data_IF_543278564434
#
_entry.id   IF_543278564434
#
_cell.length_a   1.000
_cell.length_b   1.000
_cell.length_c   1.000
_cell.angle_alpha   90.00
_cell.angle_beta   90.00
_cell.angle_gamma   90.00
#
_symmetry.space_group_name_H-M   'P 1'
#
loop_
_entity.id
_entity.type
_entity.pdbx_description
1 polymer ?
#
# COMPACT_ATOMS: atom_id res chain seq x y z
N UNK A 1 -61.07 37.62 -26.43
CA UNK A 1 -59.46 38.82 -26.83
C UNK A 1 -58.22 38.05 -26.22
N UNK A 2 -57.39 37.69 -26.73
CA UNK A 2 -55.90 36.98 -26.65
C UNK A 2 -55.24 36.88 -25.07
N UNK A 3 -54.65 35.83 -25.26
CA UNK A 3 -53.74 34.90 -23.56
C UNK A 3 -52.41 36.04 -23.74
N UNK A 4 -51.98 35.97 -22.18
CA UNK A 4 -50.84 36.68 -22.35
C UNK A 4 -49.97 34.86 -22.04
N UNK A 5 -48.96 34.89 -22.77
CA UNK A 5 -47.57 33.48 -22.71
C UNK A 5 -46.84 34.23 -21.65
N UNK A 6 -46.41 33.38 -20.70
CA UNK A 6 -45.16 32.89 -19.61
C UNK A 6 -44.59 33.88 -19.13
N UNK A 7 -43.81 33.86 -18.10
CA UNK A 7 -42.12 33.91 -17.34
C UNK A 7 -42.49 32.55 -15.88
N UNK A 8 -41.18 32.16 -16.41
CA UNK A 8 -40.82 31.21 -15.75
C UNK A 8 -40.11 31.78 -14.70
N UNK A 9 -40.12 31.67 -13.31
CA UNK A 9 -38.84 32.65 -12.22
C UNK A 9 -38.85 31.60 -11.52
N UNK A 10 -37.64 30.77 -11.25
CA UNK A 10 -36.96 30.25 -10.48
C UNK A 10 -37.13 31.04 -9.27
N UNK A 11 -37.73 30.55 -7.85
CA UNK A 11 -36.65 30.71 -6.51
C UNK A 11 -36.52 29.35 -5.47
N UNK A 12 -35.40 28.45 -6.08
CA UNK A 12 -34.34 27.20 -5.74
C UNK A 12 -34.54 27.92 -3.48
N UNK A 13 -35.53 26.63 -3.36
CA UNK A 13 -35.15 27.04 -1.74
C UNK A 13 -33.77 26.07 -1.38
N UNK A 14 -32.78 27.23 -1.03
CA UNK A 14 -31.22 26.88 -0.91
C UNK A 14 -31.34 26.08 0.26
N UNK A 15 -31.94 25.26 0.78
CA UNK A 15 -31.05 24.09 1.77
C UNK A 15 -29.66 24.35 1.91
N UNK A 16 -29.51 25.09 3.23
CA UNK A 16 -28.27 25.53 4.02
C UNK A 16 -27.85 24.40 4.48
N UNK A 17 -27.26 23.33 4.17
CA UNK A 17 -26.73 22.12 4.75
C UNK A 17 -25.01 22.69 4.96
N UNK A 18 -25.22 23.35 6.30
CA UNK A 18 -23.96 23.34 7.17
C UNK A 18 -23.27 21.60 6.91
N UNK A 19 -22.41 22.24 5.63
CA UNK A 19 -20.95 21.12 5.76
C UNK A 19 -20.15 21.41 6.73
N UNK A 20 -20.64 21.31 7.99
CA UNK A 20 -19.22 21.46 9.11
C UNK A 20 -18.26 20.31 8.46
N UNK A 21 -17.32 21.31 8.24
CA UNK A 21 -15.74 20.49 7.82
C UNK A 21 -15.46 19.65 8.84
N UNK A 22 -16.05 18.82 8.93
CA UNK A 22 -14.86 17.78 10.06
C UNK A 22 -13.79 16.99 8.60
N UNK A 23 -12.65 18.10 9.36
CA UNK A 23 -11.39 17.51 8.87
C UNK A 23 -11.64 16.14 9.65
N UNK A 24 -11.62 15.39 8.20
CA UNK A 24 -11.52 13.72 8.57
C UNK A 24 -10.36 13.70 8.27
N UNK A 25 -9.79 13.36 9.73
CA UNK A 25 -8.95 13.00 10.40
C UNK A 25 -8.46 11.41 9.56
N UNK A 26 -7.61 11.10 8.71
CA UNK A 26 -7.37 10.48 7.21
C UNK A 26 -7.61 8.92 8.25
N UNK A 27 -8.06 8.45 7.91
CA UNK A 27 -7.54 6.71 8.99
C UNK A 27 -6.77 5.90 8.84
N UNK A 28 -5.93 6.51 9.91
CA UNK A 28 -4.55 5.56 10.32
C UNK A 28 -3.88 4.20 9.38
N UNK A 29 -4.87 3.69 9.20
CA UNK A 29 -4.22 2.31 8.18
C UNK A 29 -4.88 2.48 6.93
N UNK A 30 -5.90 2.92 6.72
CA UNK A 30 -6.58 2.90 4.85
C UNK A 30 -5.25 3.62 4.17
N UNK A 31 -5.23 3.05 3.04
CA UNK A 31 -4.48 3.96 2.18
C UNK A 31 -3.56 2.96 1.75
N UNK A 32 -2.39 3.06 0.41
CA UNK A 32 -1.30 2.27 -0.03
C UNK A 32 0.03 2.58 0.83
N UNK A 33 0.66 1.78 0.82
CA UNK A 33 1.73 1.59 1.50
C UNK A 33 2.57 0.51 1.16
N UNK A 34 4.35 0.81 1.37
CA UNK A 34 5.49 0.40 0.31
C UNK A 34 6.27 0.25 1.61
N UNK A 35 6.86 -1.06 1.68
CA UNK A 35 7.37 -1.38 2.58
C UNK A 35 8.85 -2.60 2.12
N UNK A 36 9.84 -2.07 2.76
CA UNK A 36 11.44 -2.98 2.73
C UNK A 36 11.64 -3.56 4.20
N UNK A 37 11.95 -5.18 3.60
CA UNK A 37 12.35 -5.80 4.44
C UNK A 37 13.88 -6.12 4.74
N UNK A 38 15.22 -5.51 5.38
CA UNK A 38 16.25 -5.82 5.22
C UNK A 38 16.48 -7.05 5.15
N UNK A 39 15.99 -7.93 5.37
CA UNK A 39 17.09 -9.76 4.93
C UNK A 39 16.72 -10.26 3.71
N UNK A 40 15.48 -9.14 3.18
CA UNK A 40 15.17 -9.06 1.64
C UNK A 40 15.54 -8.02 1.05
N UNK A 41 16.45 -7.19 1.01
CA UNK A 41 16.51 -6.16 0.38
C UNK A 41 15.68 -5.81 -1.24
N UNK A 42 16.44 -7.18 -1.90
CA UNK A 42 16.06 -6.80 -3.25
C UNK A 42 14.67 -6.97 -3.40
N UNK A 43 13.31 -7.32 -2.35
CA UNK A 43 11.88 -7.33 -2.52
C UNK A 43 11.24 -6.01 -2.16
N UNK A 44 10.42 -5.69 -2.88
CA UNK A 44 9.37 -4.51 -2.52
C UNK A 44 8.05 -5.29 -2.08
N UNK A 45 7.62 -4.74 -0.87
CA UNK A 45 6.59 -5.00 -0.16
C UNK A 45 5.35 -3.68 -0.43
N UNK A 46 3.93 -4.15 -1.08
CA UNK A 46 3.31 -3.19 -1.46
C UNK A 46 2.29 -3.77 -0.07
N UNK A 47 1.17 -3.04 0.41
CA UNK A 47 -0.09 -3.02 1.07
C UNK A 47 -0.74 -2.36 0.79
N UNK A 48 -1.79 -2.75 0.28
CA UNK A 48 -3.26 -1.99 0.09
C UNK A 48 -4.21 -2.32 1.17
N UNK A 49 -4.80 -1.08 1.77
CA UNK A 49 -6.01 -1.12 3.14
C UNK A 49 -6.93 -0.48 2.33
N UNK A 50 -8.10 -1.23 2.98
CA UNK A 50 -9.38 -0.62 3.09
C UNK A 50 -10.20 -0.50 3.84
N UNK A 51 -10.62 0.58 4.06
CA UNK A 51 -11.89 0.53 5.27
C UNK A 51 -13.23 0.23 4.98
N UNK A 52 -13.89 -0.83 5.07
CA UNK A 52 -15.31 -1.05 5.02
C UNK A 52 -16.08 -0.83 6.47
N UNK A 53 -16.76 0.22 6.64
CA UNK A 53 -17.80 0.27 7.82
C UNK A 53 -16.41 -0.03 8.73
N UNK A 54 -16.82 -0.99 9.78
CA UNK A 54 -16.09 -1.02 11.03
C UNK A 54 -14.92 -1.88 10.76
N UNK A 55 -14.56 -2.47 9.66
CA UNK A 55 -13.50 -3.93 9.28
C UNK A 55 -12.92 -3.49 7.94
N UNK A 56 -11.45 -3.61 7.56
CA UNK A 56 -10.69 -3.29 6.60
C UNK A 56 -10.25 -5.10 5.35
N UNK A 57 -10.56 -4.11 4.43
CA UNK A 57 -9.87 -5.40 3.43
C UNK A 57 -8.59 -5.06 3.43
N UNK A 58 -7.57 -6.28 3.22
CA UNK A 58 -5.90 -5.73 2.91
C UNK A 58 -5.64 -6.93 2.65
N UNK A 59 -4.64 -6.15 1.61
CA UNK A 59 -3.93 -7.21 -0.10
C UNK A 59 -2.83 -6.84 0.26
N UNK A 60 -1.89 -7.60 0.16
CA UNK A 60 -0.52 -7.42 0.18
C UNK A 60 0.30 -8.14 -0.93
N UNK A 61 1.51 -7.66 -1.79
CA UNK A 61 1.96 -8.09 -2.84
C UNK A 61 3.75 -8.21 -2.74
N UNK A 62 4.21 -8.94 -2.93
CA UNK A 62 5.68 -8.83 -3.45
C UNK A 62 6.21 -8.89 -4.09
N UNK A 63 6.72 -7.91 -4.59
CA UNK A 63 7.96 -7.13 -5.83
C UNK A 63 9.20 -7.81 -6.29
N UNK A 64 9.65 -8.23 -7.21
CA UNK A 64 11.07 -8.16 -7.27
C UNK A 64 11.71 -8.75 -8.21
N UNK A 65 12.80 -9.12 -8.78
CA UNK A 65 13.27 -9.53 -9.98
C UNK A 65 13.39 -10.79 -9.76
N UNK A 66 13.06 -11.72 -10.97
CA UNK A 66 13.39 -12.91 -10.85
C UNK A 66 14.32 -13.75 -11.98
N UNK A 67 15.04 -14.86 -11.86
CA UNK A 67 15.56 -14.67 -13.03
C UNK A 67 17.16 -14.60 -12.96
N UNK A 68 18.20 -14.29 -13.93
CA UNK A 68 19.47 -14.23 -13.85
C UNK A 68 19.74 -13.66 -15.25
N UNK A 69 20.71 -12.43 -15.35
CA UNK A 69 21.18 -12.59 -16.34
C UNK A 69 20.21 -11.08 -17.17
N UNK A 70 20.19 -11.70 -18.84
CA UNK A 70 19.24 -11.36 -19.43
C UNK A 70 17.91 -11.41 -19.49
N UNK A 71 17.68 -12.54 -18.86
CA UNK A 71 16.44 -13.26 -18.93
C UNK A 71 15.73 -12.86 -18.00
N UNK A 72 16.39 -12.01 -16.84
CA UNK A 72 15.42 -11.83 -15.71
C UNK A 72 13.96 -11.15 -15.83
N UNK A 73 12.63 -10.76 -15.24
CA UNK A 73 11.67 -10.78 -15.34
C UNK A 73 11.27 -10.03 -13.74
N UNK A 74 10.53 -8.83 -14.21
CA UNK A 74 9.83 -8.15 -12.59
C UNK A 74 8.52 -9.38 -12.63
N UNK A 75 8.91 -10.07 -10.95
CA UNK A 75 7.92 -10.65 -11.36
C UNK A 75 6.85 -9.92 -9.53
N UNK A 76 5.34 -10.39 -9.60
CA UNK A 76 4.53 -9.58 -8.37
C UNK A 76 3.86 -10.84 -8.03
N UNK A 77 4.09 -10.91 -7.11
CA UNK A 77 3.24 -12.01 -5.90
C UNK A 77 2.47 -11.64 -4.76
N UNK A 78 0.89 -12.13 -5.55
CA UNK A 78 -0.36 -11.37 -4.83
C UNK A 78 -0.31 -12.69 -3.59
N UNK A 79 -0.60 -11.96 -2.50
CA UNK A 79 -1.49 -12.66 -1.33
C UNK A 79 -3.05 -12.50 -1.37
N UNK A 80 -3.78 -13.70 -1.40
CA UNK A 80 -4.85 -13.66 -0.65
C UNK A 80 -5.39 -12.97 -0.11
N UNK A 81 -6.56 -11.69 -0.26
CA UNK A 81 -7.10 -10.60 0.96
C UNK A 81 -7.44 -11.40 1.78
N UNK A 82 -7.01 -10.37 2.67
CA UNK A 82 -7.76 -10.85 3.99
C UNK A 82 -8.42 -9.63 4.83
N UNK A 83 -9.65 -9.82 5.53
CA UNK A 83 -10.46 -8.85 6.70
C UNK A 83 -9.96 -9.02 7.68
N UNK A 84 -9.39 -7.38 7.69
CA UNK A 84 -8.77 -7.02 9.14
C UNK A 84 -9.66 -6.24 9.81
N UNK A 85 -9.41 -6.37 11.43
CA UNK A 85 -10.31 -5.71 12.48
C UNK A 85 -9.48 -5.15 13.31
N UNK A 86 -9.68 -4.14 13.62
CA UNK A 86 -8.91 -3.54 15.18
C UNK A 86 -9.35 -3.68 16.45
N UNK A 87 -8.09 -4.17 17.17
CA UNK A 87 -8.59 -4.64 18.76
C UNK A 87 -7.17 -3.99 19.09
N UNK A 88 -7.57 -2.99 20.51
CA UNK A 88 -5.89 -2.70 21.15
C UNK A 88 -5.08 -1.58 20.35
N UNK A 89 -5.40 -1.36 19.48
CA UNK A 89 -4.67 -0.15 18.87
C UNK A 89 -4.17 -0.80 17.72
N UNK A 90 -4.19 -2.39 17.46
CA UNK A 90 -3.76 -3.01 16.14
C UNK A 90 -4.70 -3.93 15.31
N UNK A 91 -4.14 -3.85 14.19
CA UNK A 91 -5.16 -4.19 13.14
C UNK A 91 -4.86 -5.59 12.59
N UNK A 92 -5.26 -6.64 13.64
CA UNK A 92 -5.04 -7.90 13.02
C UNK A 92 -5.83 -8.29 11.97
N UNK A 93 -5.02 -9.50 10.82
CA UNK A 93 -5.58 -9.68 9.62
C UNK A 93 -6.23 -10.99 9.75
N UNK A 94 -5.20 -11.99 10.67
CA UNK A 94 -5.68 -13.72 10.94
C UNK A 94 -6.00 -13.50 12.76
N UNK A 95 -7.70 -13.64 13.02
CA UNK A 95 -8.30 -13.55 13.95
C UNK A 95 -8.15 -14.76 14.68
N UNK A 96 -7.50 -15.65 13.98
CA UNK A 96 -7.80 -17.30 14.96
C UNK A 96 -6.36 -17.21 15.87
N UNK A 97 -5.72 -16.85 15.00
CA UNK A 97 -4.01 -17.01 16.37
C UNK A 97 -3.74 -15.15 16.86
N UNK A 98 -4.17 -14.27 16.40
CA UNK A 98 -3.49 -13.11 16.44
C UNK A 98 -2.25 -12.90 15.90
N UNK A 99 -1.67 -13.42 14.96
CA UNK A 99 -0.33 -13.45 14.46
C UNK A 99 0.37 -12.75 13.94
N UNK A 100 -0.48 -12.08 13.19
CA UNK A 100 -0.36 -11.23 12.57
C UNK A 100 -0.91 -9.79 12.09
N UNK A 101 -0.29 -8.57 12.15
CA UNK A 101 -0.90 -7.65 12.40
C UNK A 101 -0.27 -6.60 12.20
N UNK A 102 -0.68 -4.93 11.69
CA UNK A 102 -0.52 -3.84 12.13
C UNK A 102 -0.40 -2.79 12.71
N UNK A 103 0.54 -2.00 13.26
CA UNK A 103 0.32 -0.89 14.64
C UNK A 103 1.03 -0.08 13.20
N UNK A 104 0.78 1.13 13.52
CA UNK A 104 0.78 2.48 13.26
C UNK A 104 1.37 2.78 14.44
N UNK A 105 3.09 3.12 14.48
CA UNK A 105 3.46 4.00 15.35
C UNK A 105 3.04 5.79 15.79
N UNK A 106 3.62 6.05 16.69
CA UNK A 106 3.13 7.43 17.13
C UNK A 106 3.42 8.52 15.83
N UNK A 107 4.51 7.93 15.30
CA UNK A 107 5.39 8.94 13.78
C UNK A 107 4.00 8.79 12.93
N UNK A 108 3.37 10.26 12.67
CA UNK A 108 2.78 9.91 11.29
C UNK A 108 3.74 8.65 9.69
N UNK A 109 2.31 8.37 8.92
CA UNK A 109 3.23 8.10 7.94
C UNK A 109 4.03 6.55 7.61
N UNK A 110 3.78 5.89 9.26
CA UNK A 110 4.77 4.97 9.49
C UNK A 110 3.59 3.79 9.18
N UNK A 111 3.77 2.49 9.00
CA UNK A 111 3.04 1.52 9.53
C UNK A 111 3.93 0.01 9.42
N UNK A 112 3.61 -0.70 10.85
CA UNK A 112 4.96 -1.53 10.71
C UNK A 112 3.76 -2.96 10.57
N UNK A 113 3.94 -3.75 9.89
CA UNK A 113 3.67 -5.47 9.71
C UNK A 113 4.38 -6.08 10.59
N UNK A 114 3.89 -7.30 11.40
CA UNK A 114 3.98 -8.14 11.85
C UNK A 114 3.62 -9.38 11.97
N UNK A 115 4.59 -9.89 11.61
CA UNK A 115 4.38 -11.45 11.37
C UNK A 115 5.15 -12.47 11.81
N UNK A 116 4.41 -13.07 13.14
CA UNK A 116 5.46 -13.62 14.26
C UNK A 116 5.58 -14.97 13.62
N UNK A 117 4.84 -15.88 12.99
CA UNK A 117 5.73 -16.79 12.53
C UNK A 117 7.01 -17.15 11.62
N UNK A 118 6.82 -16.10 11.04
CA UNK A 118 7.65 -15.54 10.25
C UNK A 118 8.54 -14.74 10.35
N UNK A 119 8.57 -14.78 11.82
CA UNK A 119 9.64 -13.73 12.38
C UNK A 119 10.08 -12.83 11.72
N UNK A 120 8.95 -11.82 11.10
CA UNK A 120 9.32 -11.01 10.13
C UNK A 120 8.30 -9.76 10.62
N UNK A 121 9.23 -8.27 10.79
CA UNK A 121 9.03 -7.25 10.75
C UNK A 121 9.02 -6.26 9.40
N UNK A 122 7.92 -5.80 8.76
CA UNK A 122 8.59 -4.93 7.75
C UNK A 122 7.77 -3.47 8.36
N UNK A 123 8.81 -2.62 7.79
CA UNK A 123 8.87 -1.16 8.13
C UNK A 123 8.10 -0.86 6.55
N UNK A 124 6.46 -0.15 6.83
CA UNK A 124 6.24 0.08 5.52
C UNK A 124 5.83 2.00 6.16
N UNK A 125 5.53 2.47 4.90
CA UNK A 125 5.43 4.08 5.11
C UNK A 125 4.68 4.24 3.43
N UNK A 126 3.84 5.50 3.48
CA UNK A 126 2.79 5.67 2.24
C UNK A 126 2.98 6.04 0.82
N UNK A 127 3.07 5.02 0.06
CA UNK A 127 3.35 4.92 -1.01
C UNK A 127 3.72 6.42 -1.29
N UNK A 128 4.47 6.66 -2.53
CA UNK A 128 5.38 7.75 -2.92
C UNK A 128 5.29 7.64 -4.25
N UNK A 129 5.21 8.62 -5.40
CA UNK A 129 5.02 8.79 -6.58
C UNK A 129 6.90 8.57 -7.24
N UNK A 130 6.61 7.28 -8.41
CA UNK A 130 8.11 6.74 -8.53
C UNK A 130 8.67 5.85 -7.44
N UNK A 131 8.51 5.99 -6.50
CA UNK A 131 9.38 4.84 -5.78
C UNK A 131 9.23 3.46 -6.06
N UNK A 132 8.12 2.65 -6.91
CA UNK A 132 8.81 1.34 -7.09
C UNK A 132 9.52 1.47 -8.39
N UNK A 133 9.04 2.30 -8.87
CA UNK A 133 10.14 2.28 -10.49
C UNK A 133 11.57 2.72 -10.03
N UNK A 134 11.78 3.26 -9.25
CA UNK A 134 13.12 3.40 -8.67
C UNK A 134 13.73 2.50 -7.95
N UNK A 135 13.04 1.94 -7.25
CA UNK A 135 13.43 0.52 -6.82
C UNK A 135 13.55 -0.50 -7.66
N UNK A 136 12.64 -0.83 -8.95
CA UNK A 136 12.80 -1.99 -9.73
C UNK A 136 14.20 -1.47 -10.91
N UNK A 137 14.33 -0.14 -10.86
CA UNK A 137 15.76 -0.26 -11.58
C UNK A 137 16.68 0.04 -11.21
N UNK A 138 16.97 0.38 -9.81
CA UNK A 138 18.19 0.39 -8.99
C UNK A 138 18.42 -1.24 -8.66
N UNK A 139 17.48 -2.03 -8.47
CA UNK A 139 18.13 -3.34 -8.72
C UNK A 139 18.35 -4.16 -9.71
N UNK A 140 17.65 -3.72 -10.94
CA UNK A 140 18.26 -4.21 -11.90
C UNK A 140 19.80 -3.88 -12.20
N UNK A 141 19.99 -2.45 -11.91
CA UNK A 141 21.26 -2.62 -12.20
C UNK A 141 22.46 -2.69 -11.34
N UNK A 142 22.01 -2.92 -9.93
CA UNK A 142 22.80 -3.53 -9.23
C UNK A 142 22.96 -5.07 -9.24
N UNK A 143 22.61 -6.06 -9.34
CA UNK A 143 22.84 -7.30 -10.28
C UNK A 143 23.89 -7.62 -11.40
N UNK A 144 23.26 -6.71 -12.80
CA UNK A 144 23.98 -6.39 -13.85
C UNK A 144 25.43 -6.33 -13.57
N UNK A 145 25.32 -5.21 -12.41
CA UNK A 145 27.00 -5.04 -12.22
C UNK A 145 27.67 -6.27 -11.74
N UNK A 146 26.94 -6.80 -11.03
CA UNK A 146 27.27 -8.30 -9.87
C UNK A 146 27.40 -9.25 -10.75
N UNK A 147 26.82 -9.33 -11.84
CA UNK A 147 26.91 -10.85 -12.64
C UNK A 147 27.85 -10.52 -14.03
N UNK A 148 28.69 -9.58 -14.51
CA UNK A 148 29.52 -8.75 -14.80
C UNK A 148 31.27 -9.73 -14.35
N UNK A 149 31.22 -9.17 -12.81
CA UNK A 149 31.80 -9.41 -12.17
C UNK A 149 32.39 -10.84 -11.98
N UNK A 150 31.42 -11.81 -12.09
CA UNK A 150 31.84 -13.34 -11.66
C UNK A 150 32.17 -13.80 -13.28
N UNK A 151 31.95 -13.07 -13.94
CA UNK A 151 31.65 -13.95 -15.33
C UNK A 151 33.42 -13.18 -15.68
N UNK A 152 34.09 -12.22 -15.28
CA UNK A 152 35.33 -12.04 -15.34
C UNK A 152 36.03 -12.97 -14.32
N UNK A 153 35.80 -13.45 -13.70
CA UNK A 153 36.53 -14.28 -12.36
C UNK A 153 36.73 -16.04 -12.84
N UNK A 154 35.66 -16.38 -14.11
CA UNK A 154 36.15 -17.55 -14.39
C UNK A 154 36.99 -18.02 -15.79
N UNK A 155 37.79 -16.98 -16.29
CA UNK A 155 38.44 -16.53 -17.38
C UNK A 155 40.10 -15.99 -16.51
N UNK A 156 40.61 -16.74 -15.58
CA UNK A 156 42.23 -17.03 -15.37
C UNK A 156 42.42 -17.70 -15.19
#
# INVERSE_FOLDING_TARGET
>A
MKGYKGIVLTLAGIVIMLIVSACATADPYAGKWVGYYEPKANVIYLATIEKKGRAYTVSMQDQHWQGIGKNRSWQTDTQPSATGQVKNGKLYIDHTLDLLYFIVPQEADTLLYINRPGNAVIRFHREREGEIRAFKEKWRTAEEKNGTAVAGKQKQ
#
